data_IF_797342230764
#
_entry.id   IF_797342230764
#
_cell.length_a   1.000
_cell.length_b   1.000
_cell.length_c   1.000
_cell.angle_alpha   90.00
_cell.angle_beta   90.00
_cell.angle_gamma   90.00
#
_symmetry.space_group_name_H-M   'P 1'
#
loop_
_entity.id
_entity.type
_entity.pdbx_description
1 polymer ?
#
# COMPACT_ATOMS: atom_id res chain seq x y z
N UNK A 1 -4.70 -16.09 -4.38
CA UNK A 1 -3.37 -17.20 -4.59
C UNK A 1 -1.96 -16.04 -5.46
N UNK A 2 -2.63 -15.36 -6.54
CA UNK A 2 -1.82 -14.75 -7.22
C UNK A 2 -0.88 -13.57 -6.22
N UNK A 3 -1.79 -12.74 -5.62
CA UNK A 3 -1.07 -12.20 -4.25
C UNK A 3 -0.29 -12.66 -3.71
N UNK A 4 -0.94 -13.11 -2.93
CA UNK A 4 -0.13 -14.05 -1.87
C UNK A 4 1.25 -15.00 -2.34
N UNK A 5 1.10 -15.20 -3.68
CA UNK A 5 2.30 -15.67 -3.90
C UNK A 5 3.69 -14.71 -4.59
N UNK A 6 3.26 -13.61 -4.77
CA UNK A 6 3.94 -12.15 -5.47
C UNK A 6 4.07 -11.62 -3.88
N UNK A 7 3.64 -11.63 -2.76
CA UNK A 7 3.87 -11.00 -1.19
C UNK A 7 5.53 -11.78 -0.81
N UNK A 8 4.80 -12.93 -0.94
CA UNK A 8 6.02 -14.03 -0.39
C UNK A 8 7.49 -13.60 -1.32
N UNK A 9 7.16 -13.82 -2.73
CA UNK A 9 8.82 -13.20 -3.24
C UNK A 9 8.93 -11.81 -3.03
N UNK A 10 8.13 -11.02 -3.06
CA UNK A 10 8.62 -9.80 -2.17
C UNK A 10 9.34 -9.58 -1.12
N UNK A 11 8.48 -10.30 0.18
CA UNK A 11 9.41 -10.31 0.91
C UNK A 11 11.02 -11.25 1.03
N UNK A 12 10.96 -12.24 0.53
CA UNK A 12 12.44 -12.93 -0.34
C UNK A 12 13.20 -11.85 -0.82
N UNK A 13 12.33 -11.16 -1.62
CA UNK A 13 13.17 -10.23 -2.77
C UNK A 13 14.22 -8.84 -1.67
N UNK A 14 13.08 -8.86 -0.61
CA UNK A 14 13.84 -7.66 0.30
C UNK A 14 14.50 -8.09 1.06
N UNK A 15 14.64 -9.40 1.47
CA UNK A 15 15.94 -10.50 2.42
C UNK A 15 16.94 -10.14 1.08
N UNK A 16 17.04 -10.91 0.21
CA UNK A 16 17.81 -11.23 -1.09
C UNK A 16 18.98 -10.02 -1.53
N UNK A 17 18.39 -8.64 -1.29
CA UNK A 17 19.40 -7.52 -1.32
C UNK A 17 20.37 -7.11 -0.74
N UNK A 18 20.51 -7.84 0.19
CA UNK A 18 21.76 -7.69 1.02
C UNK A 18 23.00 -8.60 0.98
N UNK A 19 23.39 -8.73 -0.45
CA UNK A 19 24.65 -9.39 -0.35
C UNK A 19 26.01 -8.19 0.25
N UNK A 20 26.01 -7.60 1.30
CA UNK A 20 27.17 -6.99 2.05
C UNK A 20 26.11 -5.66 2.86
N UNK A 21 26.10 -6.41 4.09
CA UNK A 21 25.87 -5.73 5.05
C UNK A 21 24.76 -5.41 6.04
N UNK A 22 25.09 -5.80 7.42
CA UNK A 22 23.44 -5.76 8.05
C UNK A 22 22.71 -5.36 8.61
N UNK A 23 22.16 -4.41 7.41
CA UNK A 23 20.57 -3.46 7.15
C UNK A 23 19.79 -4.13 7.12
N UNK A 24 18.71 -3.25 7.95
CA UNK A 24 17.64 -4.26 7.34
C UNK A 24 16.80 -4.12 6.05
N UNK A 25 16.06 -5.10 5.64
CA UNK A 25 15.51 -4.77 4.35
C UNK A 25 14.75 -4.11 3.55
N UNK A 26 15.04 -2.98 3.10
CA UNK A 26 14.47 -1.80 2.62
C UNK A 26 13.45 -2.20 1.98
N UNK A 27 12.46 -1.61 2.82
CA UNK A 27 10.57 -2.29 2.22
C UNK A 27 10.37 -1.23 0.82
N UNK A 28 10.96 0.25 0.61
CA UNK A 28 10.49 0.61 -0.41
C UNK A 28 11.56 1.01 -1.87
N UNK A 29 12.86 0.29 -1.84
CA UNK A 29 13.65 -0.01 -2.86
C UNK A 29 13.12 -0.66 -3.98
N UNK A 30 12.79 -0.06 -5.00
CA UNK A 30 11.65 0.09 -6.21
C UNK A 30 12.53 -0.47 -7.26
N UNK A 31 14.21 -0.67 -7.08
CA UNK A 31 15.22 -1.04 -8.13
C UNK A 31 15.01 -3.07 -8.56
N UNK A 32 15.02 -3.57 -7.27
CA UNK A 32 15.14 -4.96 -7.50
C UNK A 32 13.99 -5.78 -8.02
N UNK A 33 12.64 -5.14 -7.77
CA UNK A 33 11.31 -6.08 -7.73
C UNK A 33 10.58 -5.46 -9.31
N UNK A 34 11.75 -4.99 -10.40
CA UNK A 34 10.80 -4.07 -11.77
C UNK A 34 10.70 -5.26 -12.49
N UNK A 35 11.45 -6.03 -12.85
CA UNK A 35 10.22 -7.18 -14.30
C UNK A 35 9.72 -8.56 -13.96
N UNK A 36 9.70 -9.00 -12.65
CA UNK A 36 8.63 -9.71 -11.83
C UNK A 36 7.55 -9.22 -11.44
N UNK A 37 7.95 -7.40 -11.09
CA UNK A 37 6.49 -7.43 -10.43
C UNK A 37 5.32 -6.96 -12.00
N UNK A 38 6.30 -6.47 -12.70
CA UNK A 38 5.75 -6.34 -14.31
C UNK A 38 5.02 -7.21 -14.86
N UNK A 39 5.30 -8.54 -14.47
CA UNK A 39 4.27 -10.15 -14.72
C UNK A 39 3.09 -10.07 -13.94
N UNK A 40 3.47 -9.83 -12.43
CA UNK A 40 2.00 -9.84 -11.91
C UNK A 40 1.21 -8.31 -11.90
N UNK A 41 1.38 -7.52 -12.04
CA UNK A 41 0.71 -6.59 -12.56
C UNK A 41 0.26 -6.58 -13.74
N UNK A 42 0.70 -7.40 -15.11
CA UNK A 42 0.19 -7.89 -16.36
C UNK A 42 -0.96 -8.78 -15.74
N UNK A 43 -0.71 -9.68 -15.23
CA UNK A 43 -1.64 -10.76 -14.69
C UNK A 43 -2.83 -9.98 -14.03
N UNK A 44 -2.81 -9.18 -13.05
CA UNK A 44 -3.75 -8.38 -12.00
C UNK A 44 -4.23 -7.65 -12.87
N UNK A 45 -3.37 -7.05 -13.76
CA UNK A 45 -4.31 -5.67 -14.83
C UNK A 45 -5.83 -6.53 -15.92
N UNK A 46 -4.98 -7.57 -16.44
CA UNK A 46 -6.07 -8.57 -17.20
C UNK A 46 -7.16 -9.32 -16.27
N UNK A 47 -6.86 -9.40 -14.78
CA UNK A 47 -7.75 -9.99 -14.00
C UNK A 47 -8.55 -9.35 -13.69
N UNK A 48 -7.90 -7.97 -13.42
CA UNK A 48 -9.10 -6.71 -13.27
C UNK A 48 -10.39 -6.18 -14.25
N UNK A 49 -9.78 -6.49 -15.36
CA UNK A 49 -10.85 -5.93 -16.15
C UNK A 49 -11.87 -7.19 -16.51
N UNK A 50 -12.15 -8.01 -15.90
CA UNK A 50 -12.98 -9.25 -15.27
C UNK A 50 -13.67 -9.40 -14.01
N UNK A 51 -12.52 -9.38 -13.13
CA UNK A 51 -12.37 -9.72 -11.66
C UNK A 51 -12.65 -8.76 -10.65
N UNK A 52 -12.28 -7.49 -11.14
CA UNK A 52 -12.37 -6.32 -10.55
C UNK A 52 -12.98 -6.27 -9.13
N UNK A 53 -14.27 -6.48 -8.53
CA UNK A 53 -14.53 -6.48 -7.53
C UNK A 53 -14.28 -7.92 -6.49
N UNK A 54 -13.45 -8.82 -7.05
CA UNK A 54 -12.80 -9.99 -6.00
C UNK A 54 -11.57 -9.95 -5.63
N UNK A 55 -10.68 -9.06 -7.04
CA UNK A 55 -9.44 -8.37 -7.07
C UNK A 55 -9.45 -6.99 -5.40
N UNK A 56 -10.16 -6.52 -5.80
CA UNK A 56 -10.49 -5.29 -4.45
C UNK A 56 -10.74 -6.42 -2.97
N UNK A 57 -11.75 -7.29 -2.95
CA UNK A 57 -12.05 -7.85 -1.92
C UNK A 57 -10.58 -8.63 -1.22
N UNK A 58 -9.77 -9.18 -2.30
CA UNK A 58 -8.74 -9.54 -1.66
C UNK A 58 -7.51 -9.03 -1.29
N UNK A 59 -7.30 -7.89 -1.57
CA UNK A 59 -6.57 -6.64 -1.57
C UNK A 59 -6.68 -6.12 -0.44
N UNK A 60 -8.02 -5.77 0.25
CA UNK A 60 -8.62 -5.58 1.36
C UNK A 60 -7.93 -6.33 2.00
N UNK A 61 -8.72 -6.97 2.19
CA UNK A 61 -8.38 -8.67 2.85
C UNK A 61 -6.91 -9.26 3.02
N UNK A 62 -6.14 -8.74 2.17
CA UNK A 62 -4.79 -8.71 2.53
C UNK A 62 -4.18 -7.49 3.31
N UNK A 63 -4.76 -6.20 2.79
CA UNK A 63 -4.35 -5.08 4.03
C UNK A 63 -5.25 -5.00 5.27
N UNK A 64 -6.30 -5.64 5.04
CA UNK A 64 -6.69 -5.61 7.42
C UNK A 64 -5.45 -6.87 7.37
N UNK A 65 -5.35 -8.11 6.85
CA UNK A 65 -4.60 -8.71 7.58
C UNK A 65 -2.91 -8.76 7.87
N UNK A 66 -2.81 -7.41 7.09
CA UNK A 66 -1.27 -6.96 7.15
C UNK A 66 -1.32 -5.94 8.82
N UNK A 67 -2.51 -5.29 9.02
CA UNK A 67 -2.73 -4.77 9.90
C UNK A 67 -2.82 -5.42 11.58
N UNK A 68 -3.06 -6.78 11.31
CA UNK A 68 -3.77 -7.26 12.52
C UNK A 68 -2.43 -7.48 13.56
N UNK A 69 -2.82 -8.05 14.80
CA UNK A 69 -2.23 -8.02 15.60
C UNK A 69 -1.80 -10.17 15.57
N UNK A 70 -0.39 -10.09 15.10
CA UNK A 70 0.21 -11.38 14.66
C UNK A 70 1.37 -11.70 13.82
N UNK A 71 1.89 -9.96 13.57
CA UNK A 71 2.44 -10.35 12.16
C UNK A 71 3.51 -11.17 11.75
N UNK A 72 3.59 -12.40 11.20
CA UNK A 72 4.50 -12.82 10.63
C UNK A 72 5.11 -11.71 9.54
N UNK A 73 6.22 -12.14 9.66
CA UNK A 73 7.90 -11.09 8.49
C UNK A 73 7.07 -10.71 7.36
N UNK A 74 6.39 -11.67 6.51
CA UNK A 74 5.72 -11.50 5.51
C UNK A 74 4.63 -10.70 5.12
N UNK A 75 3.89 -10.33 6.61
CA UNK A 75 2.69 -9.71 6.67
C UNK A 75 3.18 -8.31 6.58
N UNK A 76 4.10 -7.88 7.82
CA UNK A 76 5.01 -6.56 7.90
C UNK A 76 5.32 -5.79 5.90
N UNK A 77 5.70 -6.61 5.26
CA UNK A 77 6.22 -6.32 4.00
C UNK A 77 4.75 -6.12 3.03
N UNK A 78 3.12 -6.45 3.02
CA UNK A 78 2.17 -6.60 2.77
C UNK A 78 2.08 -4.87 2.53
N UNK A 79 1.91 -4.34 3.41
CA UNK A 79 1.93 -2.87 2.55
C UNK A 79 2.77 -1.91 1.84
N UNK A 80 3.78 -2.16 2.16
CA UNK A 80 4.75 -1.49 1.06
C UNK A 80 4.43 -2.49 -0.69
N UNK A 81 4.51 -3.58 -0.60
CA UNK A 81 4.09 -4.36 -1.58
C UNK A 81 3.03 -4.11 -2.03
N UNK A 82 1.44 -3.91 -1.59
CA UNK A 82 0.23 -3.13 -2.38
C UNK A 82 0.37 -1.80 -2.43
N UNK A 83 1.39 -1.06 -2.10
CA UNK A 83 1.73 0.21 -2.72
C UNK A 83 2.35 0.10 -4.26
N UNK A 84 3.92 -0.65 -3.95
CA UNK A 84 4.83 -0.73 -5.06
C UNK A 84 3.50 -1.14 -6.23
N UNK A 85 2.97 -2.21 -6.33
CA UNK A 85 2.00 -2.75 -7.15
C UNK A 85 0.86 -1.52 -7.20
N UNK A 86 0.01 -0.56 -6.95
CA UNK A 86 -0.49 0.65 -7.40
C UNK A 86 0.35 1.21 -8.19
N UNK A 87 1.43 1.68 -7.66
CA UNK A 87 2.62 2.73 -8.87
C UNK A 87 2.56 1.55 -9.95
N UNK A 88 2.74 0.56 -10.06
CA UNK A 88 2.90 0.31 -11.46
C UNK A 88 1.58 -0.32 -12.07
N UNK A 89 0.48 0.27 -11.85
CA UNK A 89 -0.59 -0.20 -12.37
C UNK A 89 -1.71 0.89 -11.94
N UNK A 90 -1.88 2.13 -12.82
CA UNK A 90 -3.06 2.71 -12.47
C UNK A 90 -4.47 1.88 -13.01
N UNK A 91 -4.35 0.75 -13.44
CA UNK A 91 -5.95 0.80 -13.24
C UNK A 91 -6.14 -0.48 -11.84
N UNK A 92 -5.18 -1.03 -11.66
CA UNK A 92 -5.07 -1.57 -9.81
C UNK A 92 -5.76 -0.37 -9.09
N UNK A 93 -5.09 1.03 -9.17
CA UNK A 93 -5.12 2.27 -8.35
C UNK A 93 -6.22 2.72 -7.87
N UNK A 94 -7.01 2.64 -9.42
CA UNK A 94 -8.18 3.50 -9.88
C UNK A 94 -9.53 2.05 -9.16
N UNK A 95 -9.29 1.09 -9.32
CA UNK A 95 -9.95 -0.17 -9.08
C UNK A 95 -10.13 -0.23 -7.69
N UNK A 96 -9.16 -0.06 -6.80
CA UNK A 96 -9.17 -0.16 -5.17
C UNK A 96 -9.40 1.27 -4.02
N UNK A 97 -8.98 2.37 -4.88
CA UNK A 97 -8.92 3.57 -4.09
C UNK A 97 -10.11 4.07 -3.38
N UNK A 98 -10.98 4.29 -4.20
CA UNK A 98 -12.25 4.50 -3.18
C UNK A 98 -12.97 3.44 -2.21
N UNK A 99 -12.68 2.54 -2.67
CA UNK A 99 -12.72 1.69 -1.24
C UNK A 99 -11.57 1.59 -0.19
N UNK A 100 -10.25 2.08 -0.43
CA UNK A 100 -9.28 1.55 0.42
C UNK A 100 -9.32 3.21 1.64
N UNK A 101 -10.47 3.99 0.77
CA UNK A 101 -10.12 5.43 1.57
C UNK A 101 -11.51 4.69 2.44
N UNK A 102 -13.04 4.42 2.21
CA UNK A 102 -14.00 3.54 3.08
C UNK A 102 -13.39 2.65 3.91
N UNK A 103 -12.44 2.15 4.06
CA UNK A 103 -11.39 1.10 4.87
C UNK A 103 -10.35 1.71 6.13
N UNK A 104 -10.31 3.01 5.32
CA UNK A 104 -9.31 3.53 6.61
C UNK A 104 -10.36 4.40 7.92
N UNK A 105 -10.64 3.78 8.63
CA UNK A 105 -11.39 3.72 9.81
C UNK A 105 -10.45 4.18 10.99
N UNK A 106 -10.97 4.63 12.25
CA UNK A 106 -9.51 5.49 12.60
C UNK A 106 -8.81 4.30 13.28
N UNK A 107 -9.25 2.91 13.98
CA UNK A 107 -8.77 1.57 14.07
C UNK A 107 -7.70 1.21 13.13
N UNK A 108 -7.92 1.63 11.66
CA UNK A 108 -7.12 1.10 10.46
C UNK A 108 -5.85 2.15 10.68
N UNK A 109 -6.65 3.52 10.85
CA UNK A 109 -5.49 4.47 10.95
C UNK A 109 -4.09 4.63 12.44
N UNK A 110 -4.62 4.37 13.26
CA UNK A 110 -4.04 3.95 14.49
C UNK A 110 -2.62 2.60 13.76
N UNK A 111 -3.34 1.32 13.48
CA UNK A 111 -2.49 0.46 13.11
C UNK A 111 -1.40 0.64 11.97
N UNK A 112 -1.96 1.79 11.12
CA UNK A 112 -0.87 2.22 10.10
C UNK A 112 0.44 2.60 10.67
N UNK A 113 -0.51 3.93 11.40
CA UNK A 113 0.69 4.34 12.35
C UNK A 113 1.76 3.81 13.18
N UNK A 114 1.22 2.49 14.35
CA UNK A 114 2.33 1.79 14.18
C UNK A 114 2.68 0.59 13.51
N UNK A 115 2.16 1.14 12.26
CA UNK A 115 3.27 -0.26 11.44
C UNK A 115 4.37 0.84 10.68
N UNK A 116 3.89 2.38 10.53
CA UNK A 116 5.10 3.21 10.13
C UNK A 116 6.10 3.70 10.96
N UNK A 117 5.58 4.06 12.47
CA UNK A 117 6.01 4.44 13.38
C UNK A 117 7.64 3.51 13.83
N UNK A 118 7.66 2.36 13.61
CA UNK A 118 9.01 1.41 13.37
C UNK A 118 9.78 1.48 12.14
N UNK A 119 9.31 2.02 11.16
CA UNK A 119 10.05 2.34 10.34
C UNK A 119 11.56 3.37 10.74
N UNK A 120 12.83 3.52 9.87
CA UNK A 120 13.85 4.47 9.74
C UNK A 120 12.90 5.98 8.95
N UNK A 121 13.64 6.97 9.62
CA UNK A 121 12.97 8.25 8.81
C UNK A 121 13.03 8.24 7.32
N UNK A 122 14.61 7.15 6.43
CA UNK A 122 14.63 7.29 5.20
C UNK A 122 13.31 6.77 4.27
N UNK A 123 12.98 5.53 5.45
CA UNK A 123 12.37 4.64 4.56
C UNK A 123 10.69 5.40 5.00
N UNK A 124 10.65 5.99 5.79
CA UNK A 124 9.44 6.90 6.16
C UNK A 124 9.55 7.79 4.88
N UNK A 125 10.13 8.76 4.85
CA UNK A 125 10.14 9.58 3.61
C UNK A 125 9.90 8.85 2.22
N UNK A 126 10.36 7.90 1.65
CA UNK A 126 10.02 6.86 0.74
C UNK A 126 9.01 6.47 0.28
N UNK A 127 8.11 6.38 1.37
CA UNK A 127 6.53 5.78 2.06
C UNK A 127 5.89 7.27 1.65
N UNK A 128 6.06 8.13 1.92
CA UNK A 128 5.52 9.06 1.42
C UNK A 128 5.35 9.74 0.39
N UNK A 129 6.80 9.43 -0.02
CA UNK A 129 7.03 9.76 -1.64
C UNK A 129 6.24 9.27 -2.81
N UNK A 130 6.02 7.74 -2.18
CA UNK A 130 5.17 6.72 -2.89
C UNK A 130 3.68 7.34 -3.03
N UNK A 131 2.96 7.48 -1.74
CA UNK A 131 2.25 7.83 -1.31
C UNK A 131 1.43 9.24 -2.09
N UNK A 132 2.29 10.17 -2.33
CA UNK A 132 2.37 11.39 -3.13
C UNK A 132 1.92 11.03 -4.19
N UNK A 133 2.85 10.34 -4.68
CA UNK A 133 2.88 10.02 -6.42
C UNK A 133 1.51 8.96 -6.65
N UNK A 134 1.07 8.34 -6.00
CA UNK A 134 -0.31 7.76 -5.95
C UNK A 134 -1.29 8.45 -5.74
N UNK A 135 -1.18 9.31 -5.48
CA UNK A 135 -2.03 10.39 -5.44
C UNK A 135 -2.32 11.63 -6.60
N UNK A 136 -0.96 12.08 -6.89
CA UNK A 136 -1.08 12.56 -8.44
C UNK A 136 -1.40 11.83 -9.48
N UNK A 137 -1.47 10.19 -9.34
CA UNK A 137 -2.08 9.11 -10.81
C UNK A 137 -3.22 8.81 -10.55
N UNK A 138 -4.18 9.15 -9.47
CA UNK A 138 -4.97 8.80 -8.89
C UNK A 138 -6.29 10.14 -9.51
N UNK A 139 -6.71 9.71 -10.84
CA UNK A 139 -7.59 10.37 -11.23
C UNK A 139 -9.03 10.30 -11.11
N UNK A 140 -9.36 9.27 -10.83
CA UNK A 140 -10.90 8.28 -9.99
C UNK A 140 -10.42 7.63 -8.64
N UNK A 141 -11.16 9.50 -7.92
CA UNK A 141 -11.32 9.03 -6.37
C UNK A 141 -10.31 9.97 -5.68
N UNK A 142 -9.30 11.01 -6.05
CA UNK A 142 -8.78 11.57 -5.52
C UNK A 142 -9.04 12.65 -4.44
N UNK A 143 -10.16 12.97 -5.51
CA UNK A 143 -11.23 14.47 -4.12
C UNK A 143 -11.82 13.72 -3.11
N UNK A 144 -12.22 12.91 -3.15
CA UNK A 144 -12.43 11.71 -1.59
C UNK A 144 -11.27 11.73 -0.92
N UNK A 145 -10.31 11.31 -1.31
CA UNK A 145 -8.81 11.19 -0.69
C UNK A 145 -8.36 12.25 -0.33
N UNK A 146 -7.96 13.55 -0.95
CA UNK A 146 -7.91 14.79 -0.47
C UNK A 146 -9.27 15.32 0.55
N UNK A 147 -10.28 15.09 0.62
CA UNK A 147 -11.21 14.86 1.40
C UNK A 147 -10.94 14.45 2.99
N UNK A 148 -10.63 13.27 2.76
CA UNK A 148 -10.17 12.29 3.78
C UNK A 148 -8.74 12.90 4.35
N UNK A 149 -8.20 13.42 3.97
CA UNK A 149 -6.75 13.69 4.11
C UNK A 149 -6.91 15.53 5.27
N UNK A 150 -8.21 15.93 4.12
CA UNK A 150 -8.44 17.09 5.24
C UNK A 150 -9.26 17.33 6.01
N UNK A 151 -10.36 16.20 6.85
CA UNK A 151 -10.87 15.70 7.69
C UNK A 151 -10.30 15.37 8.61
N UNK A 152 -9.05 14.47 8.46
CA UNK A 152 -8.39 13.87 9.03
C UNK A 152 -7.06 14.93 9.90
N UNK A 153 -6.85 15.84 8.95
CA UNK A 153 -5.86 16.66 9.40
C UNK A 153 -6.30 18.08 10.08
N UNK A 154 -7.92 17.95 9.99
CA UNK A 154 -8.41 18.94 10.89
C UNK A 154 -8.54 19.04 12.70
N UNK A 155 -8.20 19.68 13.04
CA UNK A 155 -8.15 19.54 14.66
C UNK A 155 -9.25 19.72 14.93
N UNK A 156 -10.37 18.95 15.93
CA UNK A 156 -11.57 19.18 16.25
C UNK A 156 -11.94 20.61 16.77
N UNK A 157 -10.98 21.66 16.40
CA UNK A 157 -11.22 22.76 17.17
C UNK A 157 -12.27 23.58 16.07
N UNK A 158 -12.46 23.29 15.10
CA UNK A 158 -13.54 23.77 13.91
C UNK A 158 -14.96 24.23 13.87
N UNK A 159 -15.21 24.39 15.29
CA UNK A 159 -16.76 25.26 15.41
C UNK A 159 -16.82 25.79 13.97
N UNK A 160 -17.26 25.89 12.53
CA UNK A 160 -18.20 26.08 11.53
C UNK A 160 -19.29 26.28 12.16
N UNK A 161 -19.74 28.22 12.85
CA UNK A 161 -21.17 28.38 12.91
C UNK A 161 -21.59 28.53 11.51
N UNK A 162 -22.74 27.82 11.82
CA UNK A 162 -23.80 28.31 10.37
C UNK A 162 -23.85 29.39 9.47
#
# INVERSE_FOLDING_TARGET
RVLSCALKEFCAAGGAGGAGGAGEPSLFSGAVAAPKMASVVGILGHLAARHAGSIKQEVLRLFHESLGAGREPHQKAAVPFLLQLAVMSPALLGTVSAELVDSLQPPVLNQLHHHFAALPREELEKAVGVVVHLLCQTSAGAYRILQFLLDTAMPASVITPP
#
